data_IF_703270781173
#
_entry.id   IF_703270781173
#
_cell.length_a   1.000
_cell.length_b   1.000
_cell.length_c   1.000
_cell.angle_alpha   90.00
_cell.angle_beta   90.00
_cell.angle_gamma   90.00
#
_symmetry.space_group_name_H-M   'P 1'
#
loop_
_entity.id
_entity.type
_entity.pdbx_description
1 polymer ?
#
# COMPACT_ATOMS: atom_id res chain seq x y z
N UNK A 1 -9.72 13.83 -24.72
CA UNK A 1 -10.90 13.42 -23.97
C UNK A 1 -11.35 14.10 -22.88
N UNK A 2 -12.86 14.08 -22.44
CA UNK A 2 -12.78 14.01 -20.58
C UNK A 2 -12.47 13.35 -19.36
N UNK A 3 -12.17 12.13 -20.28
CA UNK A 3 -12.04 11.15 -19.14
C UNK A 3 -10.13 11.40 -19.08
N UNK A 4 -9.56 11.63 -19.91
CA UNK A 4 -8.44 11.77 -20.03
C UNK A 4 -7.59 12.90 -18.89
N UNK A 5 -8.29 14.22 -19.17
CA UNK A 5 -8.29 15.55 -18.39
C UNK A 5 -8.53 14.78 -16.37
N UNK A 6 -9.61 14.04 -16.67
CA UNK A 6 -9.83 13.56 -14.88
C UNK A 6 -8.45 12.84 -14.50
N UNK A 7 -7.84 11.91 -15.14
CA UNK A 7 -6.73 11.31 -14.47
C UNK A 7 -5.41 12.02 -15.01
N UNK A 8 -5.27 13.35 -15.19
CA UNK A 8 -4.43 14.13 -15.77
C UNK A 8 -3.36 14.58 -14.83
N UNK A 9 -4.27 14.45 -13.27
CA UNK A 9 -3.43 15.03 -12.42
C UNK A 9 -2.43 13.65 -12.05
N UNK A 10 -2.85 12.22 -11.96
CA UNK A 10 -2.30 11.36 -11.88
C UNK A 10 -0.82 10.64 -12.71
N UNK A 11 -0.93 11.24 -14.09
CA UNK A 11 0.18 11.01 -15.18
C UNK A 11 0.85 11.82 -15.02
N UNK A 12 0.44 13.11 -14.48
CA UNK A 12 1.88 14.39 -14.03
C UNK A 12 2.20 14.07 -12.99
N UNK A 13 1.88 13.07 -12.16
CA UNK A 13 3.15 12.72 -10.84
C UNK A 13 2.58 13.31 -9.90
N UNK A 14 1.08 13.72 -9.89
CA UNK A 14 0.21 14.27 -8.63
C UNK A 14 -0.14 13.35 -7.59
N UNK A 15 0.23 12.18 -7.79
CA UNK A 15 -0.71 10.96 -6.84
C UNK A 15 -0.28 9.80 -7.41
N UNK A 16 -0.89 8.70 -6.65
CA UNK A 16 -0.22 7.35 -7.33
C UNK A 16 -1.44 6.64 -8.52
N UNK A 17 -1.61 5.85 -9.37
CA UNK A 17 -1.88 5.26 -9.85
C UNK A 17 -2.06 3.47 -9.45
N UNK A 18 -3.12 2.93 -9.70
CA UNK A 18 -3.18 1.49 -10.33
C UNK A 18 -4.07 0.98 -11.30
N UNK A 19 -3.78 0.48 -11.92
CA UNK A 19 -4.63 0.07 -12.85
C UNK A 19 -4.95 -2.02 -12.58
N UNK A 20 -6.40 -2.10 -12.84
CA UNK A 20 -6.68 -3.29 -12.64
C UNK A 20 -7.06 -3.59 -14.27
N UNK A 21 -6.52 -4.42 -14.49
CA UNK A 21 -6.83 -5.37 -16.32
C UNK A 21 -7.42 -6.37 -16.05
N UNK A 22 -8.99 -6.80 -16.57
CA UNK A 22 -10.11 -7.13 -16.63
C UNK A 22 -9.63 -8.11 -17.90
N UNK A 23 -9.42 -9.31 -18.09
CA UNK A 23 -9.24 -10.76 -19.00
C UNK A 23 -10.42 -11.41 -19.42
N UNK A 24 -10.85 -11.37 -20.69
CA UNK A 24 -11.96 -12.82 -20.94
C UNK A 24 -10.90 -13.82 -21.52
N UNK A 25 -11.15 -15.01 -20.59
CA UNK A 25 -10.69 -16.53 -20.99
C UNK A 25 -11.28 -17.03 -22.07
N UNK A 26 -12.10 -16.76 -23.26
CA UNK A 26 -12.77 -17.15 -24.41
C UNK A 26 -11.67 -16.84 -25.58
N UNK A 27 -11.12 -17.86 -25.96
CA UNK A 27 -10.31 -17.82 -27.75
C UNK A 27 -10.85 -16.55 -28.62
N UNK A 28 -12.27 -16.49 -28.47
CA UNK A 28 -13.05 -15.81 -29.08
C UNK A 28 -12.54 -14.02 -29.55
N UNK A 29 -12.52 -13.50 -27.93
CA UNK A 29 -11.76 -12.07 -27.85
C UNK A 29 -10.12 -12.37 -27.56
N UNK A 30 -9.57 -13.44 -28.72
CA UNK A 30 -8.27 -13.19 -28.38
C UNK A 30 -7.75 -11.97 -28.39
N UNK A 31 -7.98 -11.94 -29.69
CA UNK A 31 -7.27 -10.25 -30.71
C UNK A 31 -7.79 -9.07 -29.70
N UNK A 32 -9.18 -8.35 -28.73
CA UNK A 32 -9.04 -8.53 -28.03
C UNK A 32 -8.19 -7.88 -26.91
N UNK A 33 -7.89 -9.30 -26.03
CA UNK A 33 -7.15 -9.56 -24.70
C UNK A 33 -6.21 -8.91 -25.26
N UNK A 34 -5.34 -9.63 -26.50
CA UNK A 34 -3.93 -8.81 -26.91
C UNK A 34 -3.75 -7.58 -26.73
N UNK A 35 -4.62 -6.59 -27.40
CA UNK A 35 -4.75 -5.57 -27.67
C UNK A 35 -4.65 -4.80 -25.86
N UNK A 36 -5.41 -5.20 -25.24
CA UNK A 36 -5.13 -4.72 -23.74
C UNK A 36 -4.59 -5.05 -23.30
N UNK A 37 -3.74 -6.40 -23.32
CA UNK A 37 -2.37 -6.65 -22.98
C UNK A 37 -0.78 -5.69 -23.26
N UNK A 38 -0.90 -5.15 -24.48
CA UNK A 38 -0.36 -4.83 -24.95
C UNK A 38 -0.35 -3.03 -24.48
N UNK A 39 -0.75 -2.71 -24.24
CA UNK A 39 -1.56 -1.08 -23.58
C UNK A 39 -0.92 -1.24 -22.34
N UNK A 40 -1.34 -2.01 -21.25
CA UNK A 40 -1.37 -2.53 -20.28
C UNK A 40 0.35 -2.51 -20.10
N UNK A 41 0.96 -2.75 -20.94
CA UNK A 41 2.63 -3.32 -20.78
C UNK A 41 3.18 -1.95 -20.85
N UNK A 42 2.44 -1.20 -22.02
CA UNK A 42 2.91 0.69 -22.32
C UNK A 42 2.50 1.09 -21.26
N UNK A 43 1.64 1.15 -20.32
CA UNK A 43 1.24 1.93 -19.28
C UNK A 43 1.94 1.78 -17.84
N UNK A 44 2.60 0.56 -17.71
CA UNK A 44 3.69 0.15 -16.78
C UNK A 44 5.03 1.07 -17.05
N UNK A 45 5.40 1.55 -18.43
CA UNK A 45 6.32 2.35 -18.52
C UNK A 45 6.17 3.41 -18.42
N UNK A 46 5.09 4.06 -18.07
CA UNK A 46 4.69 5.42 -17.61
C UNK A 46 5.14 5.68 -16.17
N UNK A 47 6.45 6.09 -16.32
CA UNK A 47 7.19 6.97 -14.71
C UNK A 47 6.68 7.92 -14.40
N UNK A 48 5.63 7.95 -13.38
CA UNK A 48 5.35 9.09 -12.36
C UNK A 48 6.36 9.74 -11.99
N UNK A 49 6.96 10.77 -11.99
CA UNK A 49 8.10 11.55 -11.59
C UNK A 49 7.24 12.18 -10.11
N UNK A 50 6.75 11.23 -9.45
CA UNK A 50 6.20 11.87 -8.17
C UNK A 50 7.85 12.14 -7.54
N UNK A 51 7.85 13.54 -6.90
CA UNK A 51 8.99 13.96 -6.15
C UNK A 51 8.59 12.66 -4.82
N UNK A 52 10.17 12.07 -4.77
CA UNK A 52 10.30 11.39 -3.62
C UNK A 52 9.98 12.59 -2.41
N UNK A 53 9.09 12.92 -1.56
CA UNK A 53 8.90 12.91 -0.42
C UNK A 53 9.85 12.35 0.17
N UNK A 54 11.03 12.23 0.19
CA UNK A 54 11.64 11.55 1.27
C UNK A 54 11.61 10.65 1.76
N UNK A 55 11.28 9.00 1.64
CA UNK A 55 10.81 8.08 2.20
C UNK A 55 12.21 8.21 3.06
N UNK A 56 12.08 8.99 4.85
CA UNK A 56 13.33 8.75 5.35
C UNK A 56 12.76 7.30 5.86
N UNK A 57 14.50 6.26 5.01
CA UNK A 57 14.52 5.24 5.23
C UNK A 57 14.78 4.79 6.41
N UNK A 58 13.47 3.69 6.74
CA UNK A 58 12.98 3.25 8.41
C UNK A 58 14.48 2.78 8.74
N UNK A 59 15.91 2.80 7.94
CA UNK A 59 16.87 2.68 8.57
C UNK A 59 17.12 3.63 9.73
N UNK A 60 17.75 3.44 10.49
CA UNK A 60 18.15 4.40 12.04
C UNK A 60 19.34 4.99 11.00
N UNK A 61 18.99 6.61 11.02
CA UNK A 61 20.16 6.88 10.22
C UNK A 61 20.17 7.79 11.95
N UNK A 62 21.87 7.72 12.50
CA UNK A 62 22.21 8.28 13.56
C UNK A 62 22.63 9.26 12.80
N UNK A 63 22.07 10.86 13.35
CA UNK A 63 22.92 12.20 13.23
C UNK A 63 23.42 12.53 14.46
N UNK A 64 24.27 13.53 14.17
CA UNK A 64 25.21 14.25 14.82
C UNK A 64 23.98 15.47 16.01
N UNK A 65 24.50 15.81 17.08
CA UNK A 65 23.43 16.79 17.33
C UNK A 65 23.66 18.24 16.26
N UNK A 66 24.77 18.54 16.27
CA UNK A 66 24.80 19.26 14.85
C UNK A 66 24.38 19.39 13.58
N UNK A 67 23.24 18.38 13.44
CA UNK A 67 22.19 17.58 12.16
C UNK A 67 22.98 17.52 11.35
N UNK A 68 24.05 16.91 11.07
CA UNK A 68 25.37 16.30 10.25
C UNK A 68 24.60 14.49 10.26
N UNK A 69 24.49 14.04 8.81
CA UNK A 69 24.22 12.76 8.54
C UNK A 69 25.94 12.13 9.26
N UNK A 70 25.73 11.32 10.52
CA UNK A 70 26.70 10.46 10.92
C UNK A 70 27.39 9.26 9.72
N UNK A 71 26.67 9.13 8.79
CA UNK A 71 26.48 8.14 7.61
C UNK A 71 26.98 8.81 6.52
N UNK A 72 28.39 9.18 5.67
CA UNK A 72 29.03 9.36 4.98
C UNK A 72 29.66 8.31 4.15
N UNK A 73 29.09 7.65 3.12
CA UNK A 73 29.29 6.32 2.48
C UNK A 73 29.75 5.19 2.85
N UNK A 74 28.92 4.37 4.61
CA UNK A 74 29.19 3.18 5.19
C UNK A 74 30.20 2.75 5.92
N UNK A 75 30.69 3.96 5.91
CA UNK A 75 32.28 3.83 6.53
C UNK A 75 31.57 4.67 8.26
N UNK A 76 31.94 3.47 9.36
CA UNK A 76 31.63 3.95 10.64
C UNK A 76 32.63 5.47 10.89
N UNK A 77 32.23 6.34 11.56
CA UNK A 77 33.42 7.47 11.71
C UNK A 77 33.65 7.45 13.33
N UNK A 78 34.79 6.59 13.73
CA UNK A 78 34.73 5.77 15.17
C UNK A 78 35.50 7.03 16.32
N UNK A 79 35.30 8.67 15.93
CA UNK A 79 35.69 9.42 16.67
C UNK A 79 34.15 10.29 17.12
N UNK A 80 33.29 10.26 16.21
CA UNK A 80 31.92 10.59 16.28
C UNK A 80 30.92 9.72 16.61
N UNK A 81 31.44 8.48 17.12
CA UNK A 81 30.52 6.95 17.95
C UNK A 81 31.19 7.47 19.45
N UNK A 82 32.59 7.80 19.60
CA UNK A 82 32.78 8.24 21.08
C UNK A 82 32.22 9.53 21.81
N UNK A 83 31.90 10.32 21.00
CA UNK A 83 31.36 11.16 21.32
C UNK A 83 29.94 11.39 21.99
N UNK A 84 29.11 10.48 21.04
CA UNK A 84 28.05 10.28 21.21
C UNK A 84 27.47 9.45 22.45
N UNK A 85 28.49 8.32 23.05
CA UNK A 85 28.64 7.68 24.02
C UNK A 85 28.78 8.46 25.61
N UNK A 86 29.36 9.51 24.98
CA UNK A 86 29.90 9.91 26.31
C UNK A 86 28.93 11.24 27.28
N UNK A 87 27.68 11.49 25.79
CA UNK A 87 27.01 12.37 26.52
C UNK A 87 25.72 11.81 26.96
N UNK A 88 25.58 10.83 26.44
CA UNK A 88 24.13 10.31 27.29
C UNK A 88 23.89 9.75 28.63
N UNK A 89 25.00 10.02 29.67
CA UNK A 89 24.82 9.84 31.11
C UNK A 89 24.20 10.89 31.74
N UNK A 90 23.80 11.86 30.86
CA UNK A 90 23.39 12.99 31.66
C UNK A 90 21.95 14.05 31.30
N UNK A 91 20.89 13.10 31.29
CA UNK A 91 19.20 13.63 31.25
C UNK A 91 18.55 12.62 31.49
N UNK A 92 18.25 13.26 32.94
CA UNK A 92 17.46 12.87 33.72
C UNK A 92 16.04 13.71 33.19
N UNK A 93 15.05 13.34 33.89
CA UNK A 93 13.67 14.34 33.84
C UNK A 93 12.73 14.33 32.35
N UNK A 94 11.44 13.58 32.13
CA UNK A 94 10.29 14.11 31.43
C UNK A 94 10.69 13.78 30.17
N UNK A 95 10.05 12.69 29.80
CA UNK A 95 9.47 12.19 28.51
C UNK A 95 8.07 11.48 28.70
N UNK A 96 7.30 12.26 29.17
CA UNK A 96 5.90 11.51 29.42
C UNK A 96 5.33 11.51 28.18
N UNK A 97 5.73 10.90 26.79
CA UNK A 97 5.19 10.65 25.66
C UNK A 97 4.57 8.88 26.31
N UNK A 98 3.64 9.14 26.45
CA UNK A 98 2.74 7.93 26.66
C UNK A 98 2.55 6.58 25.66
N UNK A 99 3.73 6.15 26.08
CA UNK A 99 3.93 4.72 25.40
C UNK A 99 3.26 3.77 25.98
N UNK A 100 2.33 3.48 24.99
CA UNK A 100 1.41 2.18 24.97
C UNK A 100 1.81 0.68 25.15
N UNK A 101 1.65 0.29 26.88
CA UNK A 101 3.16 -1.02 26.78
C UNK A 101 2.95 -1.87 25.95
N UNK A 102 4.00 -2.27 25.21
CA UNK A 102 4.09 -3.23 24.00
C UNK A 102 3.18 -4.25 23.91
N UNK A 103 2.56 -4.89 24.85
CA UNK A 103 2.33 -5.90 25.49
C UNK A 103 0.41 -5.52 24.73
N UNK A 104 -0.18 -4.12 24.88
CA UNK A 104 -1.48 -3.69 24.22
C UNK A 104 -1.42 -3.64 23.28
N UNK A 105 0.29 -3.03 22.49
CA UNK A 105 -0.07 -3.42 21.22
C UNK A 105 -0.11 -4.32 20.39
N UNK A 106 0.54 -5.50 21.03
CA UNK A 106 0.19 -6.82 20.24
C UNK A 106 -0.98 -7.28 20.07
N UNK A 107 -2.05 -6.98 21.66
CA UNK A 107 -3.34 -7.16 21.98
C UNK A 107 -4.04 -6.79 20.77
N UNK A 108 -3.84 -5.56 20.47
CA UNK A 108 -4.78 -5.01 19.34
C UNK A 108 -4.07 -5.54 17.98
N UNK A 109 -3.15 -5.61 17.42
CA UNK A 109 -2.39 -6.25 16.18
C UNK A 109 -2.98 -7.77 16.39
N UNK A 110 -2.71 -8.56 17.04
CA UNK A 110 -4.13 -9.50 16.93
C UNK A 110 -5.35 -9.66 16.96
N UNK A 111 -6.19 -8.38 17.70
CA UNK A 111 -7.32 -8.37 17.75
C UNK A 111 -8.10 -7.87 16.24
N UNK A 112 -7.13 -7.09 16.10
CA UNK A 112 -7.08 -6.44 14.15
C UNK A 112 -7.35 -7.69 13.59
N UNK A 113 -6.50 -8.26 13.27
CA UNK A 113 -5.68 -9.82 12.55
C UNK A 113 -7.13 -10.26 12.68
N UNK A 114 -7.55 -11.01 13.83
CA UNK A 114 -8.92 -11.52 14.23
C UNK A 114 -9.69 -10.80 13.22
N UNK A 115 -10.75 -9.80 13.61
CA UNK A 115 -11.26 -9.19 12.93
C UNK A 115 -11.57 -9.05 11.41
N UNK A 116 -10.02 -9.38 10.82
CA UNK A 116 -9.97 -8.95 9.65
C UNK A 116 -10.33 -10.39 8.24
N UNK A 117 -9.70 -11.57 9.40
CA UNK A 117 -9.89 -12.88 8.90
C UNK A 117 -11.61 -12.92 9.23
N UNK A 118 -12.09 -12.63 10.05
CA UNK A 118 -13.89 -13.09 10.36
C UNK A 118 -14.65 -12.17 9.17
N UNK A 119 -13.86 -11.00 9.03
CA UNK A 119 -14.63 -9.90 7.75
C UNK A 119 -14.78 -10.62 6.33
N UNK A 120 -13.08 -10.69 6.25
CA UNK A 120 -12.84 -11.63 4.99
C UNK A 120 -13.87 -12.88 4.85
N UNK A 121 -14.25 -13.79 5.53
CA UNK A 121 -14.92 -14.90 5.70
C UNK A 121 -16.41 -14.40 5.19
N UNK A 122 -17.18 -13.65 6.36
CA UNK A 122 -17.98 -13.21 5.88
C UNK A 122 -18.83 -12.68 4.25
N UNK A 123 -17.24 -11.35 4.32
CA UNK A 123 -17.75 -11.07 2.50
C UNK A 123 -18.29 -12.42 1.41
N UNK A 124 -16.68 -13.14 1.73
CA UNK A 124 -16.89 -14.21 0.79
C UNK A 124 -18.07 -14.90 0.80
N UNK A 125 -18.73 -15.36 2.02
CA UNK A 125 -19.89 -15.93 2.21
C UNK A 125 -21.07 -15.09 1.47
N UNK A 126 -21.39 -13.62 1.77
CA UNK A 126 -22.69 -13.07 1.24
C UNK A 126 -22.05 -12.82 0.02
N UNK A 127 -21.00 -12.83 -0.76
CA UNK A 127 -20.60 -12.51 -2.34
C UNK A 127 -21.24 -14.14 -2.97
N UNK A 128 -21.03 -14.81 -2.17
CA UNK A 128 -21.64 -16.30 -3.25
C UNK A 128 -23.47 -16.58 -2.96
N UNK A 129 -23.83 -15.96 -1.78
CA UNK A 129 -25.12 -15.92 -1.29
C UNK A 129 -25.71 -15.31 -2.59
N UNK A 130 -25.63 -14.10 -2.71
CA UNK A 130 -25.66 -12.67 -3.90
C UNK A 130 -25.42 -13.35 -5.49
N UNK A 131 -24.83 -13.77 -5.54
CA UNK A 131 -24.68 -14.79 -6.47
C UNK A 131 -25.27 -15.71 -7.34
N UNK A 132 -25.78 -16.71 -5.89
CA UNK A 132 -26.89 -17.74 -6.11
C UNK A 132 -28.16 -17.08 -6.47
N UNK A 133 -28.19 -16.20 -5.52
CA UNK A 133 -29.94 -14.99 -5.22
C UNK A 133 -30.43 -14.41 -6.73
N UNK A 134 -29.12 -14.05 -7.43
CA UNK A 134 -29.26 -13.15 -8.77
C UNK A 134 -29.19 -14.25 -9.90
N UNK A 135 -28.69 -15.37 -9.57
CA UNK A 135 -29.08 -16.26 -10.74
C UNK A 135 -30.12 -17.11 -10.70
N UNK A 136 -30.65 -17.28 -9.46
CA UNK A 136 -31.99 -18.06 -9.15
C UNK A 136 -33.34 -16.82 -9.63
N UNK A 137 -33.09 -15.57 -9.45
CA UNK A 137 -33.99 -14.52 -9.75
C UNK A 137 -33.88 -14.12 -11.56
N UNK A 138 -32.61 -14.62 -12.08
CA UNK A 138 -32.58 -14.42 -13.48
C UNK A 138 -33.36 -15.52 -14.44
N UNK A 139 -33.21 -16.59 -13.57
CA UNK A 139 -33.64 -18.43 -14.22
C UNK A 139 -35.02 -18.09 -14.36
N UNK A 140 -35.89 -17.52 -13.20
CA UNK A 140 -37.29 -17.36 -12.59
C UNK A 140 -37.97 -16.65 -13.76
N UNK A 141 -36.87 -15.57 -14.10
CA UNK A 141 -37.42 -14.13 -14.92
C UNK A 141 -37.48 -15.08 -16.85
N UNK A 142 -36.31 -16.13 -16.61
CA UNK A 142 -36.86 -16.36 -17.86
C UNK A 142 -37.59 -17.64 -18.07
N UNK A 143 -38.32 -18.25 -17.20
CA UNK A 143 -39.32 -19.07 -17.28
C UNK A 143 -40.93 -18.81 -16.97
N UNK A 144 -40.43 -17.40 -16.53
CA UNK A 144 -41.36 -16.14 -16.44
C UNK A 144 -42.08 -15.85 -18.22
N UNK A 145 -40.93 -15.55 -19.28
CA UNK A 145 -41.33 -14.89 -20.36
C UNK A 145 -41.28 -16.11 -21.28
N UNK A 146 -41.12 -17.20 -21.09
CA UNK A 146 -41.79 -18.25 -22.08
C UNK A 146 -43.29 -18.63 -21.48
#
# INVERSE_FOLDING_TARGET
>A
SKLTKLFQAFFCGKGKASMVVNINQCASTYDETLHVMKFSAIAKQVVQVIPDKPVDSLSPCLFGRDGKPLLRNGVIDSEALESYLSEEELLDEEADMFLLPQSELLNMIEGLRTKLLAERRRNLVQEIEIRKEMGDAMLQQILESE
#
